data_IF_107052581451
#
_entry.id   IF_107052581451
#
_cell.length_a   1.000
_cell.length_b   1.000
_cell.length_c   1.000
_cell.angle_alpha   90.00
_cell.angle_beta   90.00
_cell.angle_gamma   90.00
#
_symmetry.space_group_name_H-M   'P 1'
#
loop_
_entity.id
_entity.type
_entity.pdbx_description
1 polymer ?
#
# COMPACT_ATOMS: atom_id res chain seq x y z
N UNK A 1 -26.91 28.84 25.75
CA UNK A 1 -26.53 28.23 26.25
C UNK A 1 -25.65 27.23 25.60
N UNK A 2 -24.91 27.12 24.97
CA UNK A 2 -24.41 25.53 24.37
C UNK A 2 -23.32 24.72 25.24
N UNK A 3 -24.45 24.04 25.39
CA UNK A 3 -23.80 22.82 26.46
C UNK A 3 -21.97 22.42 26.09
N UNK A 4 -21.21 22.42 26.37
CA UNK A 4 -19.94 21.38 26.54
C UNK A 4 -19.65 20.25 26.37
N UNK A 5 -20.46 19.85 27.54
CA UNK A 5 -20.30 18.60 28.20
C UNK A 5 -21.41 17.38 27.77
N UNK A 6 -20.59 16.93 25.92
CA UNK A 6 -20.86 15.63 25.55
C UNK A 6 -20.72 14.34 26.77
N UNK A 7 -21.60 13.27 26.11
CA UNK A 7 -20.88 11.75 26.94
C UNK A 7 -19.89 11.51 26.70
N UNK A 8 -19.08 11.22 27.38
CA UNK A 8 -18.02 10.12 26.95
C UNK A 8 -17.95 9.01 25.72
N UNK A 9 -19.14 8.22 25.74
CA UNK A 9 -18.90 7.75 24.47
C UNK A 9 -19.40 8.60 23.37
N UNK A 10 -19.90 9.64 23.62
CA UNK A 10 -20.03 10.21 21.94
C UNK A 10 -18.54 10.83 21.20
N UNK A 11 -17.97 11.36 22.80
CA UNK A 11 -16.86 11.60 22.62
C UNK A 11 -15.42 10.91 21.92
N UNK A 12 -15.88 9.38 22.95
CA UNK A 12 -15.05 8.24 21.93
C UNK A 12 -15.43 7.75 20.98
N UNK A 13 -16.93 7.69 20.29
CA UNK A 13 -17.37 7.46 18.83
C UNK A 13 -17.21 8.33 17.88
N UNK A 14 -16.75 9.59 18.10
CA UNK A 14 -16.20 11.45 17.32
C UNK A 14 -14.61 10.64 17.70
N UNK A 15 -13.27 10.36 18.18
CA UNK A 15 -12.12 10.04 18.26
C UNK A 15 -12.30 8.66 16.97
N UNK A 16 -13.28 7.77 17.53
CA UNK A 16 -13.06 6.42 16.08
C UNK A 16 -13.49 6.92 14.90
N UNK A 17 -14.30 7.82 14.40
CA UNK A 17 -14.71 8.18 13.56
C UNK A 17 -13.73 8.98 12.97
N UNK A 18 -13.12 10.03 13.39
CA UNK A 18 -12.09 10.12 12.42
C UNK A 18 -10.66 9.60 12.76
N UNK A 19 -10.25 8.49 13.50
CA UNK A 19 -9.04 7.85 13.09
C UNK A 19 -9.42 7.01 11.60
N UNK A 20 -10.90 6.50 11.66
CA UNK A 20 -11.67 5.89 10.27
C UNK A 20 -11.66 6.67 9.18
N UNK A 21 -12.00 7.81 9.29
CA UNK A 21 -11.51 8.74 8.02
C UNK A 21 -10.74 9.35 7.25
N UNK A 22 -9.40 8.98 8.34
CA UNK A 22 -7.96 9.31 7.96
C UNK A 22 -7.37 7.79 7.12
N UNK A 23 -7.48 6.72 8.09
CA UNK A 23 -7.40 5.27 7.68
C UNK A 23 -7.91 5.30 6.23
N UNK A 24 -9.15 5.79 5.84
CA UNK A 24 -10.07 5.69 4.57
C UNK A 24 -9.92 6.83 3.60
N UNK A 25 -8.96 7.80 3.78
CA UNK A 25 -8.37 8.56 3.34
C UNK A 25 -6.20 8.13 2.58
N UNK A 26 -6.08 7.43 3.28
CA UNK A 26 -4.82 6.94 2.79
C UNK A 26 -5.27 5.77 1.44
N UNK A 27 -4.13 6.62 0.39
CA UNK A 27 -4.60 5.50 -0.49
C UNK A 27 -3.83 4.09 -0.63
N UNK A 28 -5.06 3.22 -1.07
CA UNK A 28 -4.54 1.94 -0.88
C UNK A 28 -2.84 1.77 -1.73
N UNK A 29 -1.67 1.01 -0.66
CA UNK A 29 -0.45 1.10 -1.65
C UNK A 29 -0.11 -0.15 -2.30
N UNK A 30 -0.37 0.15 -3.72
CA UNK A 30 0.11 -0.29 -4.88
C UNK A 30 0.89 -1.59 -4.51
N UNK A 31 0.79 -2.14 -4.25
CA UNK A 31 1.73 -3.55 -4.45
C UNK A 31 1.62 -4.19 -5.68
N UNK A 32 2.86 -4.06 -5.93
CA UNK A 32 3.79 -4.45 -7.51
C UNK A 32 4.03 -5.64 -6.91
N UNK A 33 3.24 -6.27 -7.99
CA UNK A 33 3.74 -8.04 -8.69
C UNK A 33 4.21 -8.50 -9.52
N UNK A 34 4.61 -7.40 -10.18
CA UNK A 34 5.55 -7.86 -11.63
C UNK A 34 7.11 -7.07 -11.75
N UNK A 35 7.62 -7.69 -12.13
CA UNK A 35 9.09 -7.45 -12.11
C UNK A 35 10.13 -7.97 -12.99
N UNK A 36 10.75 -6.90 -13.62
CA UNK A 36 11.75 -7.30 -14.39
C UNK A 36 12.84 -6.71 -14.23
N UNK A 37 13.66 -8.44 -14.65
CA UNK A 37 15.27 -7.96 -13.88
C UNK A 37 16.58 -7.67 -15.09
N UNK A 38 16.92 -6.50 -14.98
CA UNK A 38 17.37 -5.47 -15.80
C UNK A 38 18.80 -6.63 -16.32
N UNK A 39 19.32 -7.37 -15.22
CA UNK A 39 21.04 -8.09 -15.22
C UNK A 39 20.76 -9.30 -15.70
N UNK A 40 18.96 -10.33 -15.48
CA UNK A 40 18.94 -11.33 -16.11
C UNK A 40 18.00 -10.90 -17.28
N UNK A 41 17.55 -10.01 -17.82
CA UNK A 41 15.86 -10.08 -19.35
C UNK A 41 15.50 -11.09 -18.62
N UNK A 42 15.05 -10.99 -17.28
CA UNK A 42 13.72 -11.75 -16.87
C UNK A 42 12.47 -11.16 -16.20
N UNK A 43 11.25 -11.50 -16.92
CA UNK A 43 10.17 -10.98 -16.02
C UNK A 43 9.50 -12.10 -15.05
N UNK A 44 9.17 -11.81 -14.37
CA UNK A 44 8.32 -12.50 -13.00
C UNK A 44 7.35 -11.85 -11.88
N UNK A 45 6.97 -12.28 -11.10
CA UNK A 45 5.47 -12.45 -10.45
C UNK A 45 6.13 -12.39 -8.60
N UNK A 46 5.30 -11.80 -7.98
CA UNK A 46 5.41 -11.98 -6.59
C UNK A 46 6.67 -10.60 -5.81
N UNK A 47 7.36 -11.38 -4.95
CA UNK A 47 8.34 -11.06 -4.44
C UNK A 47 9.46 -10.41 -5.05
N UNK A 48 9.81 -9.05 -4.71
CA UNK A 48 11.04 -8.56 -5.99
C UNK A 48 12.41 -9.09 -5.51
N UNK A 49 12.57 -10.31 -5.91
CA UNK A 49 13.91 -11.30 -5.75
C UNK A 49 13.90 -12.37 -7.43
N UNK A 50 14.98 -11.91 -8.24
CA UNK A 50 14.96 -12.52 -9.78
C UNK A 50 15.54 -14.14 -8.53
N UNK A 51 14.82 -14.99 -8.61
CA UNK A 51 15.48 -16.18 -8.61
C UNK A 51 16.71 -16.58 -9.51
N UNK A 52 17.49 -16.04 -10.80
CA UNK A 52 18.36 -16.50 -11.54
C UNK A 52 19.71 -16.12 -10.72
N UNK A 53 19.52 -14.96 -10.08
CA UNK A 53 20.86 -13.96 -9.81
C UNK A 53 20.79 -13.77 -8.10
N UNK A 54 19.61 -14.38 -7.75
CA UNK A 54 19.49 -14.56 -6.21
C UNK A 54 19.01 -13.30 -5.29
N UNK A 55 19.02 -12.20 -6.40
CA UNK A 55 19.01 -10.60 -5.22
C UNK A 55 17.78 -10.12 -6.46
N UNK A 56 17.15 -8.91 -5.67
CA UNK A 56 16.37 -8.24 -6.24
C UNK A 56 16.79 -6.51 -6.72
N UNK A 57 18.23 -6.33 -6.63
CA UNK A 57 18.61 -5.17 -6.59
C UNK A 57 18.95 -4.36 -7.98
N UNK A 58 18.57 -5.12 -9.52
CA UNK A 58 18.02 -5.14 -10.73
C UNK A 58 16.86 -5.12 -10.90
N UNK A 59 16.13 -5.69 -10.10
CA UNK A 59 14.67 -5.73 -10.41
C UNK A 59 14.01 -4.28 -10.61
N UNK A 60 13.45 -4.38 -11.60
CA UNK A 60 12.10 -2.77 -11.78
C UNK A 60 10.71 -3.14 -11.58
N UNK A 61 10.18 -2.29 -11.51
CA UNK A 61 8.73 -2.54 -11.79
C UNK A 61 8.62 -3.23 -13.15
N UNK A 62 7.56 -3.75 -13.37
CA UNK A 62 7.25 -4.57 -14.72
C UNK A 62 6.23 -3.69 -15.24
N UNK A 63 6.22 -2.63 -16.51
CA UNK A 63 5.02 -1.46 -16.63
C UNK A 63 4.79 -2.41 -17.70
N UNK A 64 5.12 -3.42 -18.39
CA UNK A 64 4.23 -4.51 -19.45
C UNK A 64 2.91 -5.25 -18.61
N UNK A 65 3.24 -5.25 -17.48
CA UNK A 65 2.06 -5.74 -16.44
C UNK A 65 0.72 -5.00 -16.62
N UNK A 66 0.75 -3.57 -17.35
CA UNK A 66 -0.32 -2.81 -16.80
C UNK A 66 -1.24 -2.19 -18.27
N UNK A 67 -0.81 -3.32 -19.49
CA UNK A 67 -1.86 -2.94 -20.49
C UNK A 67 -2.47 -4.23 -21.11
N UNK A 68 -2.97 -5.01 -20.09
CA UNK A 68 -4.00 -5.83 -20.36
C UNK A 68 -5.56 -5.12 -19.42
#
# INVERSE_FOLDING_TARGET
MNCTWLDPEVKAEARHRKLRSMINGLDTPVTVLSWYCVWCENHYQGDKRCVPCGTGIYSIEDTDAGNL
#
